data_IF_690897524034
#
_entry.id   IF_690897524034
#
_cell.length_a   1.000
_cell.length_b   1.000
_cell.length_c   1.000
_cell.angle_alpha   90.00
_cell.angle_beta   90.00
_cell.angle_gamma   90.00
#
_symmetry.space_group_name_H-M   'P 1'
#
loop_
_entity.id
_entity.type
_entity.pdbx_description
1 polymer ?
#
# COMPACT_ATOMS: atom_id res chain seq x y z
N UNK A 1 7.45 -1.24 17.38
CA UNK A 1 6.16 -2.43 17.03
C UNK A 1 4.75 -1.39 17.03
N UNK A 2 3.99 -1.54 16.05
CA UNK A 2 2.85 -1.19 16.62
C UNK A 2 2.09 -1.56 17.54
N UNK A 3 1.47 -0.95 18.39
CA UNK A 3 0.57 -1.87 19.59
C UNK A 3 -0.72 -2.41 19.25
N UNK A 4 -1.26 -1.53 17.99
CA UNK A 4 -2.93 -1.72 17.62
C UNK A 4 -2.80 -1.77 16.00
N UNK A 5 -3.63 -2.21 15.73
CA UNK A 5 -4.27 -1.84 14.39
C UNK A 5 -5.48 -1.15 13.78
N UNK A 6 -6.03 -0.56 15.55
CA UNK A 6 -6.98 0.04 14.74
C UNK A 6 -6.57 1.83 13.89
N UNK A 7 -7.66 2.34 13.18
CA UNK A 7 -7.34 2.97 12.16
C UNK A 7 -7.97 4.51 12.59
N UNK A 8 -7.48 5.73 13.05
CA UNK A 8 -8.64 6.96 12.97
C UNK A 8 -7.92 7.78 11.89
N UNK A 9 -8.68 8.01 10.90
CA UNK A 9 -8.63 9.17 9.89
C UNK A 9 -8.30 10.37 10.58
N UNK A 10 -7.30 11.23 10.03
CA UNK A 10 -7.30 12.85 9.94
C UNK A 10 -8.67 13.16 9.67
N UNK A 11 -9.50 14.09 10.30
CA UNK A 11 -10.35 14.39 9.50
C UNK A 11 -10.05 15.54 8.66
N UNK A 12 -10.43 15.62 7.18
CA UNK A 12 -10.13 16.34 6.30
C UNK A 12 -8.76 16.21 5.18
N UNK A 13 -8.22 14.83 5.75
CA UNK A 13 -6.87 14.49 5.37
C UNK A 13 -7.26 13.30 4.18
N UNK A 14 -7.50 12.76 4.77
CA UNK A 14 -7.94 11.35 4.60
C UNK A 14 -9.60 10.52 4.80
N UNK A 15 -10.20 10.37 3.61
CA UNK A 15 -11.53 10.06 3.48
C UNK A 15 -11.98 9.17 4.17
N UNK A 16 -10.84 7.30 3.49
CA UNK A 16 -10.46 6.17 4.27
C UNK A 16 -9.07 5.94 4.22
N UNK A 17 -9.15 4.79 4.79
CA UNK A 17 -7.82 3.62 5.31
C UNK A 17 -8.23 2.12 5.87
N UNK A 18 -7.52 1.98 4.99
CA UNK A 18 -8.11 -0.09 5.30
C UNK A 18 -6.44 -0.36 5.35
N UNK A 19 -6.27 -1.61 6.11
CA UNK A 19 -5.11 -2.92 5.70
C UNK A 19 -5.81 -3.49 4.95
N UNK A 20 -4.57 -4.39 4.10
CA UNK A 20 -4.82 -4.95 3.37
C UNK A 20 -3.84 -6.32 3.45
N UNK A 21 -4.27 -7.64 3.07
CA UNK A 21 -3.16 -8.41 2.63
C UNK A 21 -2.69 -8.73 1.76
N UNK A 22 -2.04 -9.63 1.37
CA UNK A 22 -1.37 -9.38 -0.31
C UNK A 22 -2.34 -9.35 -1.35
N UNK A 23 -3.09 -10.62 -0.72
CA UNK A 23 -4.23 -11.60 -1.47
C UNK A 23 -4.90 -10.50 -1.58
N UNK A 24 -5.53 -10.02 -0.96
CA UNK A 24 -6.96 -8.53 -0.20
C UNK A 24 -6.31 -7.53 -1.30
N UNK A 25 -5.20 -7.00 -1.72
CA UNK A 25 -4.79 -5.97 -2.66
C UNK A 25 -4.68 -6.49 -3.43
N UNK A 26 -4.60 -7.09 -4.10
CA UNK A 26 -4.40 -7.77 -5.79
C UNK A 26 -5.82 -8.22 -6.17
N UNK A 27 -6.74 -8.89 -5.01
CA UNK A 27 -8.37 -8.75 -5.48
C UNK A 27 -8.61 -7.17 -5.82
N UNK A 28 -8.55 -6.82 -5.28
CA UNK A 28 -9.44 -5.21 -5.19
C UNK A 28 -8.69 -4.30 -6.29
N UNK A 29 -7.03 -4.82 -6.99
CA UNK A 29 -6.58 -4.08 -8.06
C UNK A 29 -7.45 -4.62 -8.98
N UNK A 30 -7.84 -6.16 -9.06
CA UNK A 30 -8.29 -6.56 -10.22
C UNK A 30 -9.61 -6.31 -10.34
N UNK A 31 -10.46 -6.09 -9.41
CA UNK A 31 -11.80 -6.02 -9.50
C UNK A 31 -12.03 -3.95 -9.80
N UNK A 32 -10.60 -3.43 -9.50
CA UNK A 32 -10.55 -1.75 -9.76
C UNK A 32 -11.50 -0.58 -8.35
N UNK A 33 -12.04 -1.60 -6.88
CA UNK A 33 -12.26 -1.16 -5.93
C UNK A 33 -11.01 -0.35 -5.49
N UNK A 34 -9.63 -0.14 -5.59
CA UNK A 34 -8.43 0.23 -5.35
C UNK A 34 -7.53 0.12 -6.80
N UNK A 35 -7.16 1.53 -6.67
CA UNK A 35 -6.40 1.88 -7.97
C UNK A 35 -4.62 1.89 -7.05
N UNK A 36 -3.91 1.87 -7.92
CA UNK A 36 -2.46 2.33 -7.67
C UNK A 36 -2.16 3.93 -8.00
N UNK A 37 -1.52 4.72 -7.63
CA UNK A 37 -0.85 5.93 -7.74
C UNK A 37 -0.34 5.47 -9.65
N UNK A 38 -0.10 6.83 -10.32
CA UNK A 38 0.83 7.01 -11.46
C UNK A 38 1.75 6.19 -11.27
N UNK A 39 2.41 5.43 -12.37
CA UNK A 39 3.83 4.94 -12.29
C UNK A 39 5.14 5.68 -11.88
N UNK A 40 5.64 6.87 -12.07
CA UNK A 40 6.48 7.21 -11.67
C UNK A 40 6.04 7.20 -9.97
N UNK A 41 5.58 7.00 -9.88
CA UNK A 41 5.10 7.57 -8.05
C UNK A 41 5.94 6.68 -6.83
N UNK A 42 6.43 7.31 -5.75
CA UNK A 42 7.39 6.67 -5.06
C UNK A 42 6.35 5.35 -4.57
N UNK A 43 5.49 5.93 -4.04
CA UNK A 43 3.83 5.16 -3.31
C UNK A 43 3.81 4.14 -4.74
N UNK A 44 3.87 3.59 -5.30
CA UNK A 44 3.45 3.01 -6.44
C UNK A 44 4.91 1.76 -6.45
N UNK A 45 5.85 2.35 -6.72
CA UNK A 45 7.01 1.52 -6.65
C UNK A 45 7.42 0.95 -5.35
N UNK A 46 7.01 1.44 -3.81
CA UNK A 46 6.68 0.94 -2.73
C UNK A 46 5.93 -0.49 -2.62
N UNK A 47 4.86 0.03 -2.95
CA UNK A 47 3.68 -1.31 -3.09
C UNK A 47 3.97 -2.28 -3.64
N UNK A 48 4.85 -2.53 -5.23
CA UNK A 48 4.98 -3.00 -5.84
C UNK A 48 5.51 -3.98 -5.59
N UNK A 49 7.06 -3.37 -5.08
CA UNK A 49 7.82 -4.42 -4.47
C UNK A 49 7.66 -5.16 -2.70
N UNK A 50 6.73 -4.55 -2.01
CA UNK A 50 5.96 -5.36 -1.31
C UNK A 50 4.99 -6.31 -1.76
N UNK A 51 4.45 -6.25 -2.96
CA UNK A 51 3.55 -7.36 -3.63
C UNK A 51 4.50 -8.28 -4.29
N UNK A 52 5.73 -8.00 -4.71
CA UNK A 52 6.78 -8.75 -5.26
C UNK A 52 7.35 -9.43 -4.33
N UNK A 53 7.81 -9.09 -3.23
CA UNK A 53 8.22 -9.02 -1.90
C UNK A 53 10.22 -8.74 -2.24
N UNK A 54 10.20 -7.97 -3.08
CA UNK A 54 11.69 -7.27 -3.25
C UNK A 54 11.59 -5.80 -2.54
N UNK A 55 10.77 -5.83 -1.74
CA UNK A 55 11.11 -4.84 -0.34
C UNK A 55 12.27 -5.31 0.69
N UNK A 56 13.69 -4.89 -0.27
CA UNK A 56 14.98 -5.34 0.51
C UNK A 56 16.08 -4.26 0.43
N UNK A 57 17.10 -3.66 1.35
CA UNK A 57 17.97 -2.84 1.39
C UNK A 57 18.93 -3.22 0.16
N UNK A 58 18.60 -3.33 -0.81
CA UNK A 58 19.55 -3.43 -1.67
C UNK A 58 19.47 -2.50 -3.14
N UNK A 59 20.02 -1.09 -2.80
CA UNK A 59 20.19 -0.83 -3.74
C UNK A 59 20.67 0.65 -3.45
N UNK A 60 21.89 0.45 -2.59
CA UNK A 60 23.26 1.49 -2.88
C UNK A 60 24.73 0.65 -3.31
N UNK A 61 24.96 -0.06 -4.34
CA UNK A 61 25.70 0.18 -4.85
C UNK A 61 26.54 1.74 -5.01
#
# INVERSE_FOLDING_TARGET
>A
HAVTTQLTPAPGEIETASWFSRDDLRSALADGSVTLPPSRSIARRMIQAWLEDTLGVEAVG
#
